data_IF_982227314517
#
_entry.id   IF_982227314517
#
_cell.length_a   1.000
_cell.length_b   1.000
_cell.length_c   1.000
_cell.angle_alpha   90.00
_cell.angle_beta   90.00
_cell.angle_gamma   90.00
#
_symmetry.space_group_name_H-M   'P 1'
#
loop_
_entity.id
_entity.type
_entity.pdbx_description
1 polymer ?
#
# COMPACT_ATOMS: atom_id res chain seq x y z
N UNK A 1 4.72 9.14 -24.01
CA UNK A 1 2.88 8.44 -23.24
C UNK A 1 3.37 8.49 -21.50
N UNK A 2 3.25 9.07 -20.97
CA UNK A 2 3.42 9.07 -20.02
C UNK A 2 1.85 8.41 -18.85
N UNK A 3 2.42 6.83 -18.16
CA UNK A 3 2.02 6.47 -17.44
C UNK A 3 1.95 7.10 -16.24
N UNK A 4 0.74 7.47 -15.86
CA UNK A 4 0.35 8.26 -14.73
C UNK A 4 -0.03 7.33 -13.58
N UNK A 5 1.46 6.96 -13.08
CA UNK A 5 1.50 6.01 -12.00
C UNK A 5 1.15 7.04 -10.62
N UNK A 6 -0.16 6.04 -10.79
CA UNK A 6 -0.85 6.10 -8.95
C UNK A 6 -0.84 5.03 -8.33
N UNK A 7 -0.34 5.45 -7.13
CA UNK A 7 -0.35 4.47 -5.70
C UNK A 7 -1.77 4.75 -4.64
N UNK A 8 -1.98 3.88 -3.97
CA UNK A 8 -2.83 4.02 -2.81
C UNK A 8 -1.99 3.75 -1.52
N UNK A 9 -1.90 5.13 -0.73
CA UNK A 9 -1.68 5.32 0.68
C UNK A 9 -2.82 5.00 1.56
N UNK A 10 -2.47 4.60 2.68
CA UNK A 10 -3.40 4.84 4.11
C UNK A 10 -3.06 6.30 4.54
N UNK A 11 -4.78 6.73 4.78
CA UNK A 11 -4.48 8.28 5.69
C UNK A 11 -3.86 7.89 6.73
N UNK A 12 -2.72 9.26 7.22
CA UNK A 12 -2.44 8.99 8.79
C UNK A 12 -2.88 8.89 9.48
N UNK A 13 -4.11 9.77 9.02
CA UNK A 13 -5.82 10.22 10.66
C UNK A 13 -6.48 8.59 10.10
N UNK A 14 -6.33 8.32 9.94
CA UNK A 14 -7.06 6.73 9.94
C UNK A 14 -7.55 5.67 11.31
N UNK A 15 -7.90 5.61 12.00
CA UNK A 15 -8.11 4.72 13.13
C UNK A 15 -7.84 3.55 13.00
N UNK A 16 -6.52 3.18 14.16
CA UNK A 16 -5.83 1.60 13.77
C UNK A 16 -6.43 0.77 13.45
N UNK A 17 -7.97 0.64 14.06
CA UNK A 17 -8.70 -0.57 14.08
C UNK A 17 -9.27 -0.34 12.35
N UNK A 18 -9.26 0.71 11.82
CA UNK A 18 -9.84 0.62 10.37
C UNK A 18 -8.85 -0.11 9.45
N UNK A 19 -7.31 0.62 10.13
CA UNK A 19 -5.87 0.37 9.39
C UNK A 19 -5.71 -1.03 9.32
N UNK A 20 -6.00 -1.95 10.29
CA UNK A 20 -5.81 -3.48 10.90
C UNK A 20 -7.24 -4.64 9.90
N UNK A 21 -8.54 -4.25 9.80
CA UNK A 21 -9.38 -4.59 9.03
C UNK A 21 -8.80 -4.44 7.75
N UNK A 22 -8.01 -3.07 6.86
CA UNK A 22 -7.89 -2.71 5.85
C UNK A 22 -7.04 -4.05 5.23
N UNK A 23 -5.63 -4.29 6.05
CA UNK A 23 -4.87 -4.76 5.59
C UNK A 23 -5.12 -6.47 5.63
N UNK A 24 -6.47 -6.92 6.80
CA UNK A 24 -6.84 -8.03 6.80
C UNK A 24 -7.47 -8.22 5.30
N UNK A 25 -8.59 -7.50 5.33
CA UNK A 25 -9.10 -7.26 3.96
C UNK A 25 -8.11 -7.48 2.83
N UNK A 26 -7.35 -7.03 2.55
CA UNK A 26 -6.30 -6.92 1.78
C UNK A 26 -5.63 -8.26 1.64
N UNK A 27 -5.08 -8.54 2.41
CA UNK A 27 -4.46 -9.87 2.58
C UNK A 27 -5.07 -11.52 2.27
N UNK A 28 -6.40 -11.03 2.70
CA UNK A 28 -7.34 -12.47 2.20
C UNK A 28 -7.87 -11.95 0.48
N UNK A 29 -7.08 -10.91 -0.47
CA UNK A 29 -7.26 -10.98 -1.85
C UNK A 29 -6.66 -11.88 -2.48
N UNK A 30 -6.80 -12.54 -3.57
CA UNK A 30 -6.34 -13.31 -4.46
C UNK A 30 -4.75 -12.84 -4.63
N UNK A 31 -3.84 -13.50 -4.03
CA UNK A 31 -2.50 -13.05 -4.68
C UNK A 31 -2.00 -11.76 -4.81
N UNK A 32 -2.32 -11.08 -3.16
CA UNK A 32 -1.40 -10.38 -2.39
C UNK A 32 -0.87 -10.82 -1.24
N UNK A 33 0.29 -10.49 -1.17
CA UNK A 33 1.31 -11.25 -0.81
C UNK A 33 1.54 -9.85 0.89
N UNK A 34 1.37 -11.18 1.94
CA UNK A 34 0.91 -9.94 3.10
C UNK A 34 2.37 -10.62 4.29
N UNK A 35 3.09 -11.55 3.52
CA UNK A 35 4.00 -11.75 4.16
C UNK A 35 5.38 -10.83 4.60
N UNK A 36 5.49 -9.70 3.32
CA UNK A 36 6.15 -8.47 3.24
C UNK A 36 5.85 -7.61 4.32
N UNK A 37 5.10 -7.44 4.91
CA UNK A 37 4.73 -6.34 5.76
C UNK A 37 4.86 -7.65 7.35
N UNK A 38 4.97 -8.43 7.52
CA UNK A 38 5.12 -9.31 8.71
C UNK A 38 6.82 -9.28 9.42
N UNK A 39 7.22 -9.38 10.65
CA UNK A 39 8.05 -9.75 11.44
C UNK A 39 8.87 -10.04 10.49
N UNK A 40 10.10 -9.95 9.81
CA UNK A 40 11.21 -10.69 8.85
C UNK A 40 11.05 -10.55 7.39
N UNK A 41 9.77 -9.41 7.01
CA UNK A 41 9.57 -9.13 5.54
C UNK A 41 10.17 -7.93 5.39
N UNK A 42 10.63 -8.00 3.86
CA UNK A 42 11.26 -6.71 3.16
C UNK A 42 10.46 -5.54 3.47
N UNK A 43 9.57 -5.58 3.82
CA UNK A 43 8.69 -4.19 4.13
C UNK A 43 7.75 -3.86 5.79
N UNK A 44 8.57 -4.53 6.45
CA UNK A 44 8.54 -4.76 8.16
C UNK A 44 8.53 -3.24 8.60
N UNK A 45 9.99 -2.96 8.15
CA UNK A 45 10.58 -1.57 8.47
C UNK A 45 9.90 -0.16 7.56
N UNK A 46 9.40 0.63 8.15
CA UNK A 46 9.05 1.30 9.61
C UNK A 46 7.97 0.12 10.43
N UNK A 47 7.50 0.02 11.71
CA UNK A 47 6.50 -0.89 11.74
C UNK A 47 5.38 -0.47 12.30
N UNK A 48 5.05 0.61 11.61
CA UNK A 48 3.56 1.57 11.92
C UNK A 48 2.99 0.86 10.68
N UNK A 49 1.18 0.67 11.67
CA UNK A 49 0.48 0.32 11.36
C UNK A 49 0.00 0.84 9.91
N UNK A 50 0.12 2.27 10.16
CA UNK A 50 0.17 3.46 8.31
C UNK A 50 0.80 2.82 7.46
N UNK A 51 2.19 2.46 7.40
CA UNK A 51 2.83 1.85 6.33
C UNK A 51 2.75 0.29 6.38
N UNK A 52 2.46 -0.46 7.04
CA UNK A 52 1.60 -1.97 6.79
C UNK A 52 0.75 -1.60 6.02
N UNK A 53 -0.08 -0.57 6.50
CA UNK A 53 -2.03 -0.69 5.78
C UNK A 53 -1.33 0.30 4.05
N UNK A 54 -0.86 0.80 4.05
CA UNK A 54 -0.21 1.45 2.95
C UNK A 54 0.33 0.76 1.67
N UNK A 55 1.26 -0.04 2.49
CA UNK A 55 1.85 -1.44 1.34
C UNK A 55 1.11 -2.51 0.78
N UNK A 56 -0.01 -3.25 1.61
CA UNK A 56 -0.52 -3.67 1.08
C UNK A 56 -2.10 -3.14 0.73
N UNK A 57 -2.75 -2.08 0.90
CA UNK A 57 -3.57 -1.31 -0.38
C UNK A 57 -2.90 -1.01 -1.31
N UNK A 58 -1.81 -0.32 -1.39
CA UNK A 58 -1.69 -0.23 -2.86
C UNK A 58 -1.00 -1.76 -3.44
N UNK A 59 -0.42 -3.04 -2.90
CA UNK A 59 -0.95 -4.06 -3.35
C UNK A 59 -2.19 -4.91 -4.24
N UNK A 60 -3.23 -4.08 -3.54
CA UNK A 60 -4.50 -4.29 -4.26
C UNK A 60 -5.06 -3.67 -5.27
N UNK A 61 -4.77 -2.31 -4.94
CA UNK A 61 -5.40 -1.19 -5.67
C UNK A 61 -4.66 -1.62 -7.23
N UNK A 62 -2.81 -1.64 -7.19
CA UNK A 62 -2.82 -1.91 -8.58
C UNK A 62 -3.13 -3.47 -8.95
N UNK A 63 -3.29 -4.52 -8.63
CA UNK A 63 -3.88 -5.44 -8.80
C UNK A 63 -4.99 -5.85 -9.43
N UNK A 64 -5.83 -4.59 -8.34
CA UNK A 64 -7.38 -4.20 -9.14
C UNK A 64 -7.85 -3.48 -10.02
N UNK A 65 -6.53 -3.02 -10.89
CA UNK A 65 -6.68 -2.46 -12.02
C UNK A 65 -6.37 -0.72 -11.54
N UNK A 66 -6.05 0.12 -10.39
CA UNK A 66 -5.43 0.85 -10.34
C UNK A 66 -6.74 2.31 -10.07
N UNK A 67 -8.32 1.53 -10.37
CA UNK A 67 -9.13 2.20 -9.61
C UNK A 67 -9.18 3.22 -8.71
N UNK A 68 -9.37 5.02 -8.70
CA UNK A 68 -9.29 5.33 -7.64
C UNK A 68 -10.48 4.86 -6.36
N UNK A 69 -11.75 4.36 -6.86
CA UNK A 69 -12.52 3.77 -6.05
C UNK A 69 -11.99 2.04 -5.10
N UNK A 70 -10.97 1.47 -5.80
CA UNK A 70 -10.29 0.52 -4.91
C UNK A 70 -9.56 0.73 -3.86
N UNK A 71 -9.03 2.20 -3.91
CA UNK A 71 -8.16 3.04 -3.12
C UNK A 71 -8.94 3.32 -1.68
N UNK A 72 -10.77 3.23 -1.56
CA UNK A 72 -11.21 4.08 -0.92
C UNK A 72 -10.90 3.74 0.67
N UNK A 73 -10.93 2.01 0.93
CA UNK A 73 -11.08 1.41 1.84
C UNK A 73 -11.93 2.40 3.02
N UNK A 74 -13.26 2.58 2.85
CA UNK A 74 -13.98 3.07 3.17
C UNK A 74 -13.45 4.47 3.88
N UNK A 75 -13.05 5.32 2.89
CA UNK A 75 -12.50 6.61 3.34
C UNK A 75 -11.40 7.07 3.93
N UNK A 76 -10.21 5.63 4.43
CA UNK A 76 -9.39 5.58 4.91
C UNK A 76 -8.43 5.30 4.39
N UNK A 77 -8.02 5.04 2.32
CA UNK A 77 -7.20 5.34 1.93
C UNK A 77 -6.92 6.50 0.81
N UNK A 78 -6.27 7.14 0.40
CA UNK A 78 -5.41 8.10 -0.55
C UNK A 78 -4.98 7.73 -1.58
N UNK A 79 -5.72 8.31 -2.83
CA UNK A 79 -4.73 8.08 -4.07
C UNK A 79 -3.37 9.06 -4.43
N UNK A 80 -2.12 8.62 -3.93
CA UNK A 80 -1.41 9.12 -4.43
C UNK A 80 -1.13 9.34 -6.30
N UNK A 81 -1.30 10.76 -6.43
CA UNK A 81 -0.67 11.07 -8.17
C UNK A 81 0.52 11.01 -8.29
N UNK A 82 1.22 11.64 -7.34
CA UNK A 82 2.73 11.64 -6.79
C UNK A 82 3.41 10.61 -6.17
N UNK A 83 5.09 10.18 -7.06
CA UNK A 83 5.40 9.01 -6.39
C UNK A 83 5.79 9.34 -5.01
N UNK A 84 5.56 8.27 -3.93
CA UNK A 84 5.64 8.69 -2.60
C UNK A 84 7.20 8.50 -2.09
N UNK A 85 7.18 7.96 -2.95
CA UNK A 85 9.25 7.34 -2.49
C UNK A 85 9.86 8.88 -2.41
N UNK A 86 8.90 9.91 -3.36
CA UNK A 86 9.80 10.87 -3.32
C UNK A 86 9.59 11.71 -2.21
N UNK A 87 8.40 11.78 -1.27
CA UNK A 87 8.40 12.36 -0.45
C UNK A 87 8.56 11.67 0.65
N UNK A 88 8.92 10.58 1.06
CA UNK A 88 9.04 9.53 1.84
C UNK A 88 9.95 8.63 1.66
N UNK A 89 10.95 8.53 1.56
CA UNK A 89 11.84 7.73 1.25
C UNK A 89 12.16 6.51 2.23
N UNK A 90 11.09 6.12 3.01
CA UNK A 90 11.17 5.12 3.84
C UNK A 90 9.64 3.95 3.52
N UNK A 91 9.01 4.23 2.82
CA UNK A 91 7.53 3.26 2.68
C UNK A 91 7.96 2.74 1.23
N UNK A 92 7.75 0.95 1.68
CA UNK A 92 8.14 0.11 0.36
C UNK A 92 6.95 0.34 -0.27
N UNK A 93 7.23 1.20 -1.33
CA UNK A 93 5.77 1.36 -2.65
C UNK A 93 6.28 0.54 -3.61
N UNK A 94 7.07 0.45 -4.42
CA UNK A 94 8.17 -0.22 -5.29
C UNK A 94 8.78 -1.34 -5.25
N UNK A 95 8.18 -2.00 -4.12
CA UNK A 95 8.56 -3.63 -3.44
C UNK A 95 10.23 -3.60 -3.21
N UNK A 96 11.02 -4.41 -3.02
CA UNK A 96 12.53 -4.63 -3.75
C UNK A 96 12.83 -3.87 -4.55
N UNK A 97 13.92 -2.66 -4.45
CA UNK A 97 15.37 -2.48 -5.26
C UNK A 97 14.98 -3.43 -6.69
N UNK A 98 14.31 -3.16 -7.48
CA UNK A 98 14.43 -3.51 -8.84
C UNK A 98 13.94 -4.81 -9.28
N UNK A 99 13.04 -5.36 -10.24
CA UNK A 99 13.21 -5.81 -11.88
C UNK A 99 12.58 -5.11 -12.48
N UNK A 100 12.84 -4.05 -13.56
CA UNK A 100 12.19 -4.29 -15.28
C UNK A 100 12.87 -5.50 -15.91
N UNK A 101 11.71 -5.76 -16.26
CA UNK A 101 12.27 -6.52 -17.62
C UNK A 101 11.77 -5.76 -18.96
#
# INVERSE_FOLDING_TARGET
MYINKTWCVAKPSAADVDLENNIEFACNQVGIDCSIIQEGGQCYYPTSLVNHASVVMNLYFQKAGRSAFNCDFSETGLVAVTDPNMITKRICYEGCLYTFV
#
